data_IF_696537447950
#
_entry.id   IF_696537447950
#
_cell.length_a   1.000
_cell.length_b   1.000
_cell.length_c   1.000
_cell.angle_alpha   90.00
_cell.angle_beta   90.00
_cell.angle_gamma   90.00
#
_symmetry.space_group_name_H-M   'P 1'
#
loop_
_entity.id
_entity.type
_entity.pdbx_description
1 polymer ?
#
# COMPACT_ATOMS: atom_id res chain seq x y z
N UNK A 1 -8.08 9.49 14.51
CA UNK A 1 -7.64 8.71 13.37
C UNK A 1 -6.53 8.24 13.32
N UNK A 2 -6.29 6.93 13.83
CA UNK A 2 -4.72 6.36 13.81
C UNK A 2 -4.44 6.12 11.79
N UNK A 3 -4.02 7.17 11.57
CA UNK A 3 -3.18 6.67 10.00
C UNK A 3 -2.46 5.70 9.96
N UNK A 4 -3.25 4.31 9.31
CA UNK A 4 -2.88 3.16 8.97
C UNK A 4 -1.12 3.32 7.99
N UNK A 5 -0.62 2.78 8.83
CA UNK A 5 1.18 3.16 8.60
C UNK A 5 1.15 3.07 7.19
N UNK A 6 0.36 2.53 6.19
CA UNK A 6 0.90 2.08 4.71
C UNK A 6 -0.51 2.67 3.76
N UNK A 7 -1.09 3.64 4.67
CA UNK A 7 -2.16 4.38 3.33
C UNK A 7 -1.73 6.00 3.31
N UNK A 8 -1.12 5.81 2.41
CA UNK A 8 -0.47 7.07 2.03
C UNK A 8 -1.68 8.27 0.79
N UNK A 9 -1.65 9.75 1.24
CA UNK A 9 -2.18 10.32 0.30
C UNK A 9 -2.08 10.65 -0.46
N UNK A 10 -2.42 10.68 -1.76
CA UNK A 10 -2.04 11.07 -3.15
C UNK A 10 -2.33 12.59 -3.23
N UNK A 11 -0.71 13.14 -2.73
CA UNK A 11 -0.27 14.35 -3.15
C UNK A 11 0.04 14.33 -4.06
N UNK A 12 -0.14 15.58 -4.83
CA UNK A 12 -0.14 15.85 -6.55
C UNK A 12 1.65 16.17 -6.86
N UNK A 13 2.27 16.56 -5.61
CA UNK A 13 3.74 16.76 -6.21
C UNK A 13 4.56 15.25 -5.57
N UNK A 14 4.97 14.96 -6.56
CA UNK A 14 5.36 13.46 -6.48
C UNK A 14 6.82 13.32 -5.62
N UNK A 15 7.87 14.36 -5.76
CA UNK A 15 8.64 14.38 -4.67
C UNK A 15 8.77 14.27 -3.40
N UNK A 16 7.50 15.23 -2.99
CA UNK A 16 6.66 14.73 -1.36
C UNK A 16 6.44 13.50 -0.77
N UNK A 17 6.28 12.98 -1.75
CA UNK A 17 5.42 11.59 -1.86
C UNK A 17 6.26 10.40 -1.95
N UNK A 18 7.18 10.70 -2.77
CA UNK A 18 8.88 9.57 -2.53
C UNK A 18 8.98 9.73 -1.04
N UNK A 19 9.82 11.18 -0.82
CA UNK A 19 10.21 11.18 0.81
C UNK A 19 9.56 10.58 1.96
N UNK A 20 8.09 10.75 1.78
CA UNK A 20 7.58 10.08 2.67
C UNK A 20 7.25 8.85 2.53
N UNK A 21 7.39 8.00 1.82
CA UNK A 21 7.03 6.28 1.11
C UNK A 21 8.85 5.93 1.96
N UNK A 22 9.24 6.61 1.38
CA UNK A 22 11.00 6.18 1.72
C UNK A 22 11.34 6.16 3.11
N UNK A 23 10.96 7.00 3.49
CA UNK A 23 11.06 7.68 4.96
C UNK A 23 10.49 7.03 6.05
N UNK A 24 9.24 5.92 5.74
CA UNK A 24 8.17 5.09 6.11
C UNK A 24 9.09 3.57 5.45
N UNK A 25 9.83 3.43 4.62
CA UNK A 25 9.39 2.03 3.72
C UNK A 25 10.29 0.74 4.28
N UNK A 26 11.20 1.41 5.85
CA UNK A 26 11.87 0.30 6.46
C UNK A 26 10.65 -0.28 7.46
N UNK A 27 9.58 0.53 7.28
CA UNK A 27 8.10 -0.09 8.31
C UNK A 27 7.28 -0.59 7.48
N UNK A 28 7.45 -0.86 6.12
CA UNK A 28 6.40 -1.38 5.38
C UNK A 28 6.91 -2.99 4.66
N UNK A 29 5.92 -3.65 5.26
CA UNK A 29 6.04 -5.37 4.78
C UNK A 29 6.23 -6.06 3.89
N UNK A 30 4.79 -5.62 3.07
CA UNK A 30 3.97 -6.06 2.07
C UNK A 30 3.62 -5.22 0.74
N UNK A 31 3.77 -3.57 1.52
CA UNK A 31 2.96 -3.09 0.59
C UNK A 31 2.07 -1.89 0.81
N UNK A 32 2.03 -0.71 0.06
CA UNK A 32 1.16 0.38 0.67
C UNK A 32 0.07 0.51 -0.02
N UNK A 33 -1.18 0.87 0.29
CA UNK A 33 -2.08 2.08 -0.79
C UNK A 33 -1.84 3.50 -0.85
N UNK A 34 -1.49 3.85 -1.92
CA UNK A 34 -2.27 5.38 -2.47
C UNK A 34 -3.30 5.66 -2.73
N UNK A 35 -4.58 7.00 -1.84
CA UNK A 35 -5.54 6.69 -1.33
C UNK A 35 -5.86 7.39 -2.82
N UNK A 36 -7.03 6.91 -3.95
CA UNK A 36 -7.45 7.24 -4.90
C UNK A 36 -6.42 7.08 -6.01
N UNK A 37 -5.27 6.41 -6.09
CA UNK A 37 -4.25 5.78 -7.19
C UNK A 37 -4.47 4.26 -7.34
N UNK A 38 -4.46 3.35 -5.91
CA UNK A 38 -4.09 2.26 -5.87
C UNK A 38 -3.07 1.46 -4.94
N UNK A 39 -3.09 0.50 -5.25
CA UNK A 39 -1.89 -0.83 -4.06
C UNK A 39 -0.52 -0.89 -5.27
N UNK A 40 0.44 -0.81 -4.18
CA UNK A 40 1.44 -1.02 -4.51
C UNK A 40 2.61 -2.14 -3.69
N UNK A 41 2.24 -3.61 -4.10
CA UNK A 41 3.02 -4.49 -3.43
C UNK A 41 4.20 -4.68 -4.03
N UNK A 42 5.17 -5.26 -3.21
CA UNK A 42 6.36 -5.47 -3.31
C UNK A 42 7.26 -6.63 -2.75
N UNK A 43 8.42 -7.47 -3.58
CA UNK A 43 8.55 -8.31 -2.49
C UNK A 43 9.78 -8.68 -3.46
N UNK A 44 10.97 -9.75 -2.97
CA UNK A 44 12.03 -10.70 -3.60
C UNK A 44 12.03 -10.82 -4.88
N UNK A 45 10.90 -11.29 -5.62
CA UNK A 45 10.49 -11.82 -6.14
C UNK A 45 9.13 -11.61 -7.29
N UNK A 46 9.27 -11.59 -8.45
CA UNK A 46 7.63 -11.21 -8.51
C UNK A 46 6.43 -12.11 -8.52
N UNK A 47 6.43 -13.32 -8.18
CA UNK A 47 5.87 -14.25 -7.93
C UNK A 47 5.14 -13.60 -6.53
N UNK A 48 6.23 -13.48 -5.42
CA UNK A 48 5.70 -13.34 -4.53
C UNK A 48 5.19 -11.92 -3.87
N UNK A 49 5.88 -10.66 -4.96
CA UNK A 49 4.50 -9.69 -5.29
C UNK A 49 3.31 -10.10 -5.62
N UNK A 50 3.18 -11.04 -6.32
CA UNK A 50 1.91 -11.15 -7.12
C UNK A 50 0.98 -11.68 -5.71
N UNK A 51 1.73 -12.99 -5.13
CA UNK A 51 1.07 -13.54 -4.02
C UNK A 51 0.56 -12.07 -3.07
N UNK A 52 1.13 -11.44 -2.80
CA UNK A 52 0.66 -9.81 -1.65
C UNK A 52 -0.22 -9.34 -2.66
N UNK A 53 0.14 -9.13 -3.58
CA UNK A 53 -1.39 -8.45 -4.12
C UNK A 53 -2.56 -9.22 -4.48
N UNK A 54 -2.74 -10.03 -4.19
CA UNK A 54 -3.64 -11.06 -4.10
C UNK A 54 -4.48 -11.56 -2.87
N UNK A 55 -3.20 -11.25 -1.62
CA UNK A 55 -3.77 -11.18 -0.71
C UNK A 55 -4.58 -9.80 -0.32
N UNK A 56 -4.05 -8.84 -0.07
CA UNK A 56 -4.61 -7.17 -0.31
C UNK A 56 -5.63 -7.52 -1.14
N UNK A 57 -6.05 -7.95 -2.21
CA UNK A 57 -7.10 -7.67 -2.77
C UNK A 57 -8.74 -8.52 -2.26
N UNK A 58 -8.16 -9.88 -1.79
CA UNK A 58 -8.82 -10.47 -1.10
C UNK A 58 -9.27 -9.35 0.75
N UNK A 59 -8.05 -8.89 1.27
CA UNK A 59 -8.48 -8.00 2.19
C UNK A 59 -9.61 -6.65 1.99
N UNK A 60 -9.15 -6.11 0.56
CA UNK A 60 -10.28 -5.12 0.69
C UNK A 60 -11.73 -5.62 -0.05
N UNK A 61 -12.14 -7.01 -0.79
CA UNK A 61 -12.98 -7.53 -1.00
C UNK A 61 -13.60 -7.68 0.42
N UNK A 62 -13.07 -8.60 1.36
CA UNK A 62 -13.81 -8.85 2.40
C UNK A 62 -14.25 -7.67 3.25
N UNK A 63 -13.01 -6.67 3.52
CA UNK A 63 -14.16 -5.36 4.47
C UNK A 63 -14.77 -4.88 3.90
N UNK A 64 -15.02 -4.35 2.38
CA UNK A 64 -15.80 -4.15 1.32
C UNK A 64 -17.46 -4.91 1.60
N UNK A 65 -17.16 -6.05 1.72
CA UNK A 65 -18.62 -7.54 1.84
C UNK A 65 -18.98 -7.17 3.20
N UNK A 66 -18.35 -6.71 3.90
CA UNK A 66 -18.52 -6.62 5.92
C UNK A 66 -19.32 -5.68 6.19
N UNK A 67 -19.03 -4.41 5.47
CA UNK A 67 -19.84 -3.11 5.19
C UNK A 67 -21.27 -2.84 4.34
#
# INVERSE_FOLDING_TARGET
>A
MKASRCVFANLQQKTELLKIIDSNFERISYGYLLKGHGLFSFASSLEKAQIYTEAFEFLFMYEYMKN
#
